data_IF_315692687385
#
_entry.id   IF_315692687385
#
_cell.length_a   1.000
_cell.length_b   1.000
_cell.length_c   1.000
_cell.angle_alpha   90.00
_cell.angle_beta   90.00
_cell.angle_gamma   90.00
#
_symmetry.space_group_name_H-M   'P 1'
#
loop_
_entity.id
_entity.type
_entity.pdbx_description
1 polymer ?
#
# COMPACT_ATOMS: atom_id res chain seq x y z
N UNK A 1 13.53 -15.46 -10.77
CA UNK A 1 13.59 -16.03 -9.94
C UNK A 1 12.87 -15.63 -9.14
N UNK A 2 11.49 -15.26 -9.07
CA UNK A 2 9.80 -14.74 -8.16
C UNK A 2 10.83 -15.12 -6.63
N UNK A 3 10.88 -14.33 -5.48
CA UNK A 3 10.67 -14.08 -4.37
C UNK A 3 9.43 -14.17 -3.27
N UNK A 4 8.90 -15.28 -3.30
CA UNK A 4 7.38 -15.12 -2.18
C UNK A 4 8.12 -14.54 -1.13
N UNK A 5 7.74 -13.47 -0.63
CA UNK A 5 7.57 -13.16 1.13
C UNK A 5 7.35 -13.94 1.95
N UNK A 6 8.50 -14.11 2.92
CA UNK A 6 8.22 -14.98 4.15
C UNK A 6 7.07 -14.16 5.24
N UNK A 7 5.79 -15.29 5.35
CA UNK A 7 5.35 -14.69 6.23
C UNK A 7 5.22 -13.84 7.32
N UNK A 8 6.56 -14.25 8.68
CA UNK A 8 7.20 -14.28 9.74
C UNK A 8 7.41 -12.59 9.46
N UNK A 9 7.60 -11.89 8.71
CA UNK A 9 7.79 -10.50 8.55
C UNK A 9 6.54 -9.36 7.50
N UNK A 10 5.60 -9.64 8.71
CA UNK A 10 4.63 -8.73 8.46
C UNK A 10 4.48 -7.61 8.82
N UNK A 11 3.87 -6.15 8.27
CA UNK A 11 4.17 -5.21 9.50
C UNK A 11 2.55 -4.69 9.70
N UNK A 12 2.54 -3.91 10.23
CA UNK A 12 1.07 -3.26 10.89
C UNK A 12 1.09 -1.82 10.12
N UNK A 13 -0.10 -1.53 9.01
CA UNK A 13 0.02 -0.52 8.81
C UNK A 13 -1.45 0.14 8.33
N UNK A 14 -1.46 1.32 8.39
CA UNK A 14 -2.79 2.18 7.92
C UNK A 14 -2.57 3.01 7.35
N UNK A 15 -3.91 3.69 6.20
CA UNK A 15 -4.07 4.44 5.15
C UNK A 15 -3.32 5.92 5.96
N UNK A 16 -2.63 6.18 4.91
CA UNK A 16 -2.14 7.86 5.09
C UNK A 16 -2.89 8.91 5.02
N UNK A 17 -3.09 9.97 5.57
CA UNK A 17 -4.09 11.00 5.57
C UNK A 17 -3.76 11.81 5.06
N UNK A 18 -4.47 12.83 3.78
CA UNK A 18 -4.48 13.64 2.80
C UNK A 18 -3.46 13.36 1.64
N UNK A 19 -3.10 12.05 1.22
CA UNK A 19 -2.15 11.56 0.25
C UNK A 19 -2.54 11.04 -0.88
N UNK A 20 -3.94 11.11 -0.89
CA UNK A 20 -4.72 10.18 -1.59
C UNK A 20 -4.55 10.57 -3.44
N UNK A 21 -4.56 12.08 -3.29
CA UNK A 21 -4.58 13.14 -4.69
C UNK A 21 -3.24 13.18 -4.75
N UNK A 22 -2.36 12.82 -3.97
CA UNK A 22 -0.63 12.97 -4.86
C UNK A 22 -0.35 12.21 -5.69
N UNK A 23 0.19 12.75 -6.83
CA UNK A 23 0.88 12.23 -7.86
C UNK A 23 2.27 11.87 -7.43
N UNK A 24 2.85 10.36 -8.18
CA UNK A 24 4.25 10.05 -8.01
C UNK A 24 4.60 11.24 -8.99
N UNK A 25 5.90 11.57 -8.47
CA UNK A 25 6.96 12.75 -8.96
C UNK A 25 7.06 12.60 -10.72
N UNK A 26 7.56 10.84 -10.98
CA UNK A 26 7.56 10.64 -12.19
C UNK A 26 6.21 10.58 -12.80
N UNK A 27 5.02 11.28 -12.42
CA UNK A 27 4.14 10.65 -13.23
C UNK A 27 3.81 9.90 -13.32
N UNK A 28 2.11 9.38 -13.66
CA UNK A 28 1.56 8.45 -13.71
C UNK A 28 0.94 7.81 -12.58
N UNK A 29 0.84 6.27 -12.29
CA UNK A 29 -0.03 5.93 -11.22
C UNK A 29 1.05 4.97 -10.21
N UNK A 30 0.46 5.26 -8.83
CA UNK A 30 1.22 5.04 -8.07
C UNK A 30 1.44 3.46 -8.12
N UNK A 31 0.12 2.84 -8.26
CA UNK A 31 0.17 1.11 -8.75
C UNK A 31 1.52 0.81 -9.67
N UNK A 32 1.75 1.51 -10.97
CA UNK A 32 2.91 1.39 -11.78
C UNK A 32 4.39 1.84 -11.24
N UNK A 33 4.56 3.03 -10.45
CA UNK A 33 5.48 3.39 -9.47
C UNK A 33 5.50 1.75 -8.48
N UNK A 34 4.90 1.35 -8.09
CA UNK A 34 5.24 0.07 -7.18
C UNK A 34 6.01 -0.94 -7.97
N UNK A 35 5.22 -1.10 -9.17
CA UNK A 35 5.53 -2.42 -9.86
C UNK A 35 6.98 -2.06 -10.85
N UNK A 36 7.68 -0.74 -10.79
CA UNK A 36 9.02 -0.57 -11.39
C UNK A 36 9.57 -0.27 -10.24
N UNK A 37 9.32 -0.28 -9.15
CA UNK A 37 10.54 -0.28 -7.76
C UNK A 37 10.31 -1.32 -6.90
N UNK A 38 9.45 -2.30 -7.01
CA UNK A 38 8.90 -3.35 -5.90
C UNK A 38 9.55 -4.73 -7.05
N UNK A 39 10.60 -5.51 -6.63
CA UNK A 39 10.59 -6.73 -7.51
C UNK A 39 9.69 -8.08 -7.14
N UNK A 40 8.67 -7.76 -6.27
CA UNK A 40 7.66 -8.60 -6.26
C UNK A 40 6.29 -8.19 -6.90
N UNK A 41 5.34 -9.16 -7.54
CA UNK A 41 3.92 -8.96 -8.22
C UNK A 41 3.15 -8.81 -7.07
N UNK A 42 2.22 -7.74 -7.61
CA UNK A 42 0.98 -7.16 -6.75
C UNK A 42 0.15 -8.60 -6.08
N UNK A 43 -0.27 -8.65 -4.84
CA UNK A 43 -0.77 -10.20 -4.21
C UNK A 43 -2.32 -10.59 -4.85
N UNK A 44 -2.90 -11.69 -4.41
CA UNK A 44 -4.06 -11.51 -5.42
C UNK A 44 -5.08 -11.44 -4.70
N UNK A 45 -5.08 -11.30 -3.29
CA UNK A 45 -6.45 -10.20 -2.34
C UNK A 45 -5.79 -8.81 -1.71
N UNK A 46 -6.67 -7.93 -1.82
CA UNK A 46 -6.58 -6.83 -1.05
C UNK A 46 -6.26 -6.87 0.74
N UNK A 47 -4.75 -6.77 0.82
CA UNK A 47 -4.22 -6.87 2.41
C UNK A 47 -5.61 -6.13 3.08
N UNK A 48 -5.64 -4.99 2.84
CA UNK A 48 -6.97 -4.37 3.78
C UNK A 48 -8.39 -5.25 3.91
N UNK A 49 -8.82 -5.34 3.23
CA UNK A 49 -10.18 -6.00 3.24
C UNK A 49 -10.81 -7.55 2.91
N UNK A 50 -9.00 -8.16 2.14
CA UNK A 50 -8.96 -9.74 1.81
C UNK A 50 -9.79 -10.12 0.83
N UNK A 51 -10.76 -9.21 0.17
CA UNK A 51 -11.19 -9.25 -1.02
C UNK A 51 -10.20 -9.58 -2.38
N UNK A 52 -10.85 -10.54 -3.35
CA UNK A 52 -9.60 -10.78 -4.60
C UNK A 52 -9.66 -9.18 -5.57
N UNK A 53 -9.19 -9.05 -6.16
CA UNK A 53 -9.02 -7.47 -7.48
C UNK A 53 -9.48 -7.97 -8.15
N UNK A 54 -10.79 -6.94 -9.21
CA UNK A 54 -11.69 -7.08 -10.26
C UNK A 54 -11.33 -6.12 -10.92
N UNK A 55 -12.10 -6.40 -12.40
CA UNK A 55 -12.11 -5.24 -13.60
C UNK A 55 -12.36 -3.87 -12.39
N UNK A 56 -13.75 -3.96 -12.00
CA UNK A 56 -14.48 -3.13 -11.30
C UNK A 56 -13.91 -2.47 -10.20
N UNK A 57 -12.79 -3.59 -9.07
CA UNK A 57 -12.35 -2.99 -8.48
C UNK A 57 -11.17 -3.09 -8.15
N UNK A 58 -9.79 -2.37 -9.11
CA UNK A 58 -8.90 -2.68 -9.80
C UNK A 58 -7.62 -2.92 -8.21
N UNK A 59 -6.85 -3.52 -8.95
CA UNK A 59 -5.56 -3.13 -7.52
C UNK A 59 -4.59 -1.96 -8.04
N UNK A 60 -4.75 -0.92 -7.17
CA UNK A 60 -4.18 0.48 -7.27
C UNK A 60 -2.85 0.85 -6.25
N UNK A 61 -1.48 1.61 -5.60
CA UNK A 61 -1.16 1.94 -4.90
C UNK A 61 -1.87 2.82 -3.75
N UNK A 62 -2.14 2.58 -2.89
CA UNK A 62 -2.18 3.06 -1.62
C UNK A 62 -1.27 3.83 -0.61
N UNK A 63 -1.44 4.60 -0.67
CA UNK A 63 -0.49 5.21 0.76
C UNK A 63 -0.55 4.94 2.16
N UNK A 64 0.48 4.08 2.89
CA UNK A 64 0.16 3.96 4.26
C UNK A 64 1.26 4.34 4.95
N UNK A 65 0.89 4.42 6.34
CA UNK A 65 2.39 4.56 7.25
C UNK A 65 2.42 3.63 8.49
N UNK A 66 3.46 3.30 8.83
CA UNK A 66 3.41 2.17 9.52
C UNK A 66 3.08 2.71 11.11
N UNK A 67 2.26 1.93 11.91
CA UNK A 67 1.78 2.27 13.40
C UNK A 67 3.13 2.47 14.13
N UNK A 68 3.69 1.10 14.26
CA UNK A 68 4.59 1.13 15.43
C UNK A 68 6.45 1.26 14.98
N UNK A 69 6.32 2.38 14.14
CA UNK A 69 7.66 2.81 13.93
C UNK A 69 8.10 3.61 14.82
N UNK A 70 9.11 3.38 15.27
CA UNK A 70 9.76 3.98 16.62
C UNK A 70 10.69 5.27 15.63
N UNK A 71 10.27 5.53 14.61
CA UNK A 71 11.07 6.66 13.87
C UNK A 71 10.11 7.90 14.04
N UNK A 72 11.09 9.29 14.60
CA UNK A 72 10.48 10.47 14.77
C UNK A 72 9.94 11.07 13.77
N UNK A 73 10.53 10.40 12.76
CA UNK A 73 9.81 11.29 10.94
C UNK A 73 8.97 10.08 10.89
N UNK A 74 7.52 10.32 10.54
CA UNK A 74 6.25 10.12 9.94
C UNK A 74 6.68 9.53 8.46
N UNK A 75 7.16 7.99 7.92
CA UNK A 75 7.30 7.80 6.67
C UNK A 75 5.98 7.71 6.25
N UNK A 76 6.42 7.66 4.59
CA UNK A 76 4.88 7.19 3.97
C UNK A 76 5.64 5.98 2.66
N UNK A 77 4.62 4.98 2.72
CA UNK A 77 4.78 3.71 1.71
C UNK A 77 3.87 3.59 0.57
N UNK A 78 4.15 3.21 -0.29
CA UNK A 78 3.07 3.07 -1.48
C UNK A 78 2.41 1.26 -1.08
N UNK A 79 1.47 0.68 -1.00
CA UNK A 79 1.44 -0.74 -1.35
C UNK A 79 0.28 -1.34 -2.06
N UNK A 80 0.15 -2.39 -2.78
CA UNK A 80 -1.08 -2.56 -3.36
C UNK A 80 -1.98 -3.30 -2.68
N UNK A 81 -3.31 -2.51 -3.02
CA UNK A 81 -4.82 -1.92 -2.43
C UNK A 81 -5.67 -2.38 -3.58
N UNK A 82 -7.07 -2.29 -3.00
CA UNK A 82 -8.18 -2.45 -4.42
C UNK A 82 -8.37 -0.96 -4.29
N UNK A 83 -9.28 -0.16 -5.12
CA UNK A 83 -9.64 1.27 -5.14
C UNK A 83 -10.42 1.04 -4.61
N UNK A 84 -11.68 0.63 -3.89
CA UNK A 84 -12.88 1.16 -3.22
C UNK A 84 -11.99 1.16 -1.92
N UNK A 85 -10.96 0.30 -1.49
CA UNK A 85 -10.46 0.48 0.46
C UNK A 85 -9.46 1.60 0.02
N UNK A 86 -8.96 2.12 -1.30
CA UNK A 86 -8.08 3.96 -1.09
C UNK A 86 -8.98 4.24 -1.22
N UNK A 87 -9.98 4.77 -1.99
CA UNK A 87 -11.27 5.83 -2.03
C UNK A 87 -11.88 5.74 -0.56
N UNK A 88 -12.08 4.53 -0.14
CA UNK A 88 -13.32 4.83 1.55
C UNK A 88 -11.94 5.22 2.53
N UNK A 89 -11.04 4.62 3.12
CA UNK A 89 -9.95 4.89 3.83
C UNK A 89 -8.99 5.85 3.56
N UNK A 90 -9.87 6.89 3.57
CA UNK A 90 -8.93 8.46 3.34
C UNK A 90 -9.45 9.66 4.27
N UNK A 91 -8.76 10.49 4.67
CA UNK A 91 -8.64 11.94 5.98
C UNK A 91 -8.99 10.80 7.21
N UNK A 92 -10.50 11.42 7.29
CA UNK A 92 -10.82 10.95 8.77
C UNK A 92 -11.27 9.35 9.31
N UNK A 93 -11.37 8.75 8.11
CA UNK A 93 -11.57 7.21 7.40
C UNK A 93 -10.36 6.41 7.96
N UNK A 94 -9.49 7.34 7.60
CA UNK A 94 -7.95 6.38 7.52
C UNK A 94 -7.13 5.74 8.82
N UNK A 95 -8.08 5.33 9.93
CA UNK A 95 -8.24 4.88 10.70
C UNK A 95 -8.23 2.77 10.56
N UNK A 96 -8.56 2.25 9.47
CA UNK A 96 -7.85 1.27 8.96
C UNK A 96 -7.28 0.87 9.06
N UNK A 97 -6.59 0.01 10.09
CA UNK A 97 -5.12 -0.93 10.07
C UNK A 97 -5.26 -2.32 8.94
N UNK A 98 -4.27 -2.89 9.06
CA UNK A 98 -4.23 -4.24 8.06
C UNK A 98 -2.35 -4.06 7.79
N UNK A 99 -2.19 -5.76 7.64
CA UNK A 99 -1.32 -6.28 7.26
C UNK A 99 -0.54 -6.28 6.30
N UNK A 100 0.71 -6.22 5.97
CA UNK A 100 1.07 -6.51 4.83
C UNK A 100 2.65 -6.82 5.08
N UNK A 101 2.94 -7.67 4.06
CA UNK A 101 4.61 -8.06 4.09
C UNK A 101 5.73 -6.45 3.88
N UNK A 102 6.37 -6.63 4.92
CA UNK A 102 7.60 -5.53 4.88
C UNK A 102 7.96 -5.73 3.82
N UNK A 103 8.24 -6.50 2.67
CA UNK A 103 9.26 -6.46 1.64
C UNK A 103 8.37 -5.70 0.79
N UNK A 104 6.90 -5.69 0.71
CA UNK A 104 6.01 -4.49 0.31
C UNK A 104 5.98 -3.21 0.15
N UNK A 105 6.57 -2.69 1.10
CA UNK A 105 6.45 -1.43 1.39
C UNK A 105 7.55 -0.71 0.50
N UNK A 106 7.06 0.23 -0.28
CA UNK A 106 7.76 0.49 -1.62
C UNK A 106 7.94 2.16 -0.75
N UNK A 107 9.36 2.78 -0.64
CA UNK A 107 8.93 4.05 -0.10
C UNK A 107 8.32 5.34 -0.93
N UNK A 108 8.19 6.23 -0.10
CA UNK A 108 7.75 7.62 -1.66
C UNK A 108 8.68 8.46 -1.12
N UNK A 109 9.53 9.35 -2.33
CA UNK A 109 10.41 9.77 -2.16
C UNK A 109 10.08 11.02 -1.92
#
# INVERSE_FOLDING_TARGET
MMKIPRLSNMVVVRHAVNTTEDEPKEGGSWINYWKAHMPYQPPKFCPCCKKIFTSDNPVVGGHVNRIFEQDFVKREYIVPVCDTCNKRYKGTKASKIFFVPKAYLCYVP
#
